data_IF_070986623426
#
_entry.id   IF_070986623426
#
_cell.length_a   1.000
_cell.length_b   1.000
_cell.length_c   1.000
_cell.angle_alpha   90.00
_cell.angle_beta   90.00
_cell.angle_gamma   90.00
#
_symmetry.space_group_name_H-M   'P 1'
#
loop_
_entity.id
_entity.type
_entity.pdbx_description
1 polymer ?
#
# COMPACT_ATOMS: atom_id res chain seq x y z
N UNK A 1 54.43 -23.96 -9.92
CA UNK A 1 53.13 -24.31 -9.40
C UNK A 1 52.64 -25.62 -9.92
N UNK A 2 53.41 -26.55 -9.87
CA UNK A 2 53.09 -27.76 -9.73
C UNK A 2 53.73 -29.39 -8.39
N UNK A 3 54.06 -28.54 -7.54
CA UNK A 3 54.99 -29.42 -6.49
C UNK A 3 54.58 -29.29 -5.34
N UNK A 4 53.49 -28.71 -4.94
CA UNK A 4 52.71 -28.13 -3.76
C UNK A 4 51.20 -29.25 -3.47
N UNK A 5 51.22 -30.06 -4.45
CA UNK A 5 49.53 -31.27 -4.08
C UNK A 5 50.25 -32.16 -4.06
N UNK A 6 51.27 -32.90 -3.86
CA UNK A 6 51.45 -34.52 -3.18
C UNK A 6 51.60 -34.32 -2.10
N UNK A 7 51.78 -33.35 -1.36
CA UNK A 7 51.66 -33.66 0.11
C UNK A 7 50.68 -33.77 1.25
N UNK A 8 49.11 -33.23 0.25
CA UNK A 8 47.98 -33.44 1.48
C UNK A 8 47.08 -34.88 0.87
N UNK A 9 47.82 -36.10 0.20
CA UNK A 9 46.69 -37.65 0.37
C UNK A 9 48.05 -38.15 1.24
N UNK A 10 48.62 -37.75 2.36
CA UNK A 10 48.76 -38.52 3.04
C UNK A 10 47.98 -38.08 4.38
N UNK A 11 48.02 -37.19 4.56
CA UNK A 11 46.73 -36.67 6.18
C UNK A 11 45.18 -37.07 5.58
N UNK A 12 45.19 -37.35 4.30
CA UNK A 12 43.33 -37.99 3.94
C UNK A 12 43.52 -39.55 4.42
N UNK A 13 44.83 -40.08 4.93
CA UNK A 13 44.58 -41.18 5.45
C UNK A 13 44.60 -42.03 6.73
N UNK A 14 44.38 -40.67 7.71
CA UNK A 14 45.11 -41.00 9.08
C UNK A 14 43.33 -40.57 9.58
N UNK A 15 42.37 -40.25 9.35
CA UNK A 15 41.23 -39.51 9.62
C UNK A 15 40.34 -40.48 8.93
N UNK A 16 40.15 -41.71 9.03
CA UNK A 16 38.73 -42.54 8.59
C UNK A 16 38.28 -42.07 9.90
N UNK A 17 37.00 -41.41 10.43
CA UNK A 17 35.64 -41.86 10.73
C UNK A 17 35.08 -42.98 10.16
N UNK A 18 35.06 -44.01 10.55
CA UNK A 18 33.43 -44.47 10.68
C UNK A 18 32.50 -43.98 10.64
N UNK A 19 32.03 -42.64 9.32
CA UNK A 19 31.03 -42.09 9.28
C UNK A 19 29.91 -43.61 8.69
N UNK A 20 29.58 -44.12 9.46
CA UNK A 20 28.62 -45.31 9.18
C UNK A 20 27.20 -43.90 7.85
N UNK A 21 26.99 -44.42 6.94
CA UNK A 21 26.41 -43.90 6.00
C UNK A 21 24.85 -43.45 5.91
N UNK A 22 24.55 -43.66 7.63
CA UNK A 22 23.60 -42.96 8.23
C UNK A 22 22.80 -41.69 8.29
N UNK A 23 23.59 -40.70 7.90
CA UNK A 23 23.64 -39.78 8.56
C UNK A 23 23.46 -38.69 7.57
N UNK A 24 23.96 -39.28 6.70
CA UNK A 24 23.47 -38.39 4.98
C UNK A 24 22.46 -38.27 4.60
N UNK A 25 21.64 -39.59 5.11
CA UNK A 25 20.09 -39.80 4.22
C UNK A 25 18.87 -39.47 5.04
N UNK A 26 18.75 -38.47 6.06
CA UNK A 26 17.60 -37.78 6.59
C UNK A 26 17.28 -36.46 6.27
N UNK A 27 16.84 -36.64 5.00
CA UNK A 27 15.72 -35.29 4.45
C UNK A 27 14.92 -36.59 3.91
N UNK A 28 13.49 -36.35 4.02
CA UNK A 28 12.50 -36.57 3.30
C UNK A 28 12.20 -35.93 2.07
N UNK A 29 11.80 -36.74 0.95
CA UNK A 29 11.12 -35.81 -0.29
C UNK A 29 10.37 -34.95 -0.25
N UNK A 30 9.62 -34.80 0.62
CA UNK A 30 8.77 -33.40 1.29
C UNK A 30 10.03 -32.03 1.60
N UNK A 31 11.00 -32.76 2.25
CA UNK A 31 11.82 -32.15 3.28
C UNK A 31 12.80 -31.33 1.80
N UNK A 32 13.19 -32.06 1.29
CA UNK A 32 14.30 -31.73 0.02
C UNK A 32 13.58 -30.80 -1.11
N UNK A 33 12.19 -30.79 -1.33
CA UNK A 33 11.46 -29.98 -1.99
C UNK A 33 11.18 -28.77 -1.44
N UNK A 34 11.19 -28.63 0.18
CA UNK A 34 10.58 -27.46 0.59
C UNK A 34 12.13 -26.86 1.20
N UNK A 35 13.41 -27.62 1.14
CA UNK A 35 14.51 -26.71 1.26
C UNK A 35 15.11 -26.01 -0.67
N UNK A 36 14.94 -26.54 -1.48
CA UNK A 36 14.55 -26.26 -3.01
C UNK A 36 13.50 -24.83 -3.35
N UNK A 37 12.66 -24.64 -2.56
CA UNK A 37 11.52 -23.98 -2.49
C UNK A 37 12.44 -22.50 -1.58
N UNK A 38 12.37 -23.08 -0.47
CA UNK A 38 12.90 -21.94 -0.08
C UNK A 38 14.17 -20.94 -0.37
N UNK A 39 15.39 -21.32 -1.19
CA UNK A 39 16.65 -21.70 -1.53
C UNK A 39 15.68 -20.62 -3.31
N UNK A 40 15.22 -21.45 -3.65
CA UNK A 40 14.39 -20.62 -4.72
C UNK A 40 13.42 -18.90 -4.45
N UNK A 41 13.54 -19.50 -3.47
CA UNK A 41 12.41 -17.76 -2.89
C UNK A 41 13.59 -16.95 -2.46
N UNK A 42 14.40 -17.06 -1.83
CA UNK A 42 15.54 -16.40 -1.22
C UNK A 42 16.31 -16.19 -2.32
N UNK A 43 16.94 -16.73 -3.38
CA UNK A 43 17.22 -16.50 -4.91
C UNK A 43 16.30 -15.32 -5.38
N UNK A 44 15.26 -15.56 -6.00
CA UNK A 44 14.48 -14.23 -6.21
C UNK A 44 14.36 -12.92 -5.45
N UNK A 45 14.30 -13.20 -3.75
CA UNK A 45 14.64 -11.79 -3.65
C UNK A 45 15.56 -11.56 -3.46
N UNK A 46 16.93 -11.55 -4.09
CA UNK A 46 18.02 -11.60 -3.83
C UNK A 46 18.15 -10.75 -5.15
N UNK A 47 17.66 -11.56 -6.55
CA UNK A 47 17.46 -11.04 -7.95
C UNK A 47 16.49 -9.65 -8.04
N UNK A 48 16.05 -9.21 -7.04
CA UNK A 48 14.89 -8.49 -7.28
C UNK A 48 14.93 -6.45 -7.55
N UNK A 49 16.39 -6.88 -8.67
CA UNK A 49 16.38 -6.36 -9.92
C UNK A 49 16.75 -6.98 -11.07
N UNK A 50 15.65 -6.67 -11.57
CA UNK A 50 15.82 -6.43 -13.19
C UNK A 50 15.45 -7.66 -14.24
N UNK A 51 14.57 -8.07 -14.59
CA UNK A 51 13.95 -8.96 -15.58
C UNK A 51 13.01 -8.34 -16.07
N UNK A 52 12.56 -7.40 -17.46
CA UNK A 52 11.90 -6.71 -18.00
C UNK A 52 10.70 -7.58 -18.17
N UNK A 53 10.88 -8.30 -17.68
CA UNK A 53 9.11 -9.61 -17.09
C UNK A 53 8.32 -8.75 -16.89
N UNK A 54 8.99 -7.81 -15.41
CA UNK A 54 7.81 -6.85 -14.75
C UNK A 54 6.78 -6.29 -15.95
N UNK A 55 7.68 -5.30 -16.68
CA UNK A 55 7.20 -4.39 -17.26
C UNK A 55 6.84 -5.08 -18.51
N UNK A 56 6.22 -6.34 -18.65
CA UNK A 56 5.56 -7.07 -19.79
C UNK A 56 4.52 -7.40 -19.12
N UNK A 57 4.34 -8.09 -18.12
CA UNK A 57 3.24 -8.41 -17.28
C UNK A 57 2.46 -7.26 -16.84
N UNK A 58 3.29 -5.92 -16.33
CA UNK A 58 2.27 -4.25 -16.65
C UNK A 58 1.81 -4.32 -17.95
N UNK A 59 2.04 -4.13 -18.83
CA UNK A 59 1.34 -4.11 -20.36
C UNK A 59 0.62 -5.39 -20.53
N UNK A 60 0.49 -6.41 -20.32
CA UNK A 60 -0.52 -7.38 -20.01
C UNK A 60 -1.70 -7.44 -19.31
N UNK A 61 -1.35 -6.51 -18.51
CA UNK A 61 -2.57 -6.33 -17.66
C UNK A 61 -3.51 -4.83 -17.88
N UNK A 62 -2.67 -4.04 -18.20
CA UNK A 62 -3.90 -2.62 -18.82
C UNK A 62 -4.27 -2.71 -19.81
N UNK A 63 -3.57 -3.96 -20.89
CA UNK A 63 -4.34 -4.35 -22.22
C UNK A 63 -6.06 -5.03 -21.53
N UNK A 64 -5.61 -5.60 -20.84
CA UNK A 64 -6.72 -7.20 -20.43
C UNK A 64 -7.73 -5.72 -19.83
N UNK A 65 -7.13 -4.89 -18.72
CA UNK A 65 -7.94 -3.93 -18.20
C UNK A 65 -8.65 -3.09 -19.48
N UNK A 66 -8.06 -2.10 -19.96
CA UNK A 66 -8.81 -1.22 -21.11
C UNK A 66 -9.64 -2.39 -22.30
N UNK A 67 -9.32 -3.54 -22.32
CA UNK A 67 -10.32 -4.63 -22.79
C UNK A 67 -11.60 -4.93 -22.22
N UNK A 68 -11.62 -5.09 -21.00
CA UNK A 68 -12.88 -5.37 -20.39
C UNK A 68 -13.54 -3.39 -20.21
N UNK A 69 -13.03 -2.88 -19.94
CA UNK A 69 -13.15 -1.50 -19.80
C UNK A 69 -14.01 -0.95 -20.79
N UNK A 70 -14.09 -0.95 -22.40
CA UNK A 70 -13.93 -1.01 -23.45
C UNK A 70 -15.46 -1.79 -23.71
N UNK A 71 -16.11 -2.85 -22.94
CA UNK A 71 -16.81 -3.45 -23.00
C UNK A 71 -17.98 -3.24 -22.28
N UNK A 72 -17.42 -2.72 -20.77
CA UNK A 72 -18.54 -1.94 -19.71
C UNK A 72 -18.96 -1.01 -20.92
N UNK A 73 -17.93 -0.03 -21.03
CA UNK A 73 -19.07 0.91 -21.62
C UNK A 73 -19.42 0.70 -22.84
N UNK A 74 -19.20 -0.15 -23.66
CA UNK A 74 -20.01 -0.41 -24.73
C UNK A 74 -21.54 -1.08 -24.07
N UNK A 75 -21.61 -1.64 -22.99
CA UNK A 75 -22.85 -2.33 -22.54
C UNK A 75 -23.90 -1.49 -21.57
N UNK A 76 -23.02 -0.05 -20.80
CA UNK A 76 -23.77 0.67 -20.51
C UNK A 76 -24.36 1.69 -21.26
N UNK A 77 -23.85 2.46 -22.26
CA UNK A 77 -24.39 2.77 -23.29
C UNK A 77 -25.76 2.31 -24.13
N UNK A 78 -25.39 1.23 -24.62
CA UNK A 78 -27.14 0.15 -25.06
C UNK A 78 -27.81 -0.06 -23.84
N UNK A 79 -27.51 0.50 -22.51
CA UNK A 79 -28.48 -0.03 -21.34
C UNK A 79 -28.87 1.69 -21.59
N UNK A 80 -28.38 2.77 -21.38
CA UNK A 80 -29.05 3.91 -22.00
C UNK A 80 -29.49 4.24 -22.76
N UNK A 81 -29.21 4.04 -24.11
CA UNK A 81 -30.24 3.85 -25.26
C UNK A 81 -31.59 2.70 -25.10
N UNK A 82 -31.62 1.75 -24.56
CA UNK A 82 -32.53 0.59 -24.15
C UNK A 82 -33.73 1.61 -23.07
N UNK A 83 -33.12 2.57 -22.67
CA UNK A 83 -33.48 3.17 -20.76
C UNK A 83 -34.27 4.35 -21.62
N UNK A 84 -33.58 4.93 -22.62
CA UNK A 84 -34.14 6.20 -23.17
C UNK A 84 -35.40 6.38 -24.13
N UNK A 85 -35.15 4.91 -24.90
CA UNK A 85 -35.78 4.49 -25.96
C UNK A 85 -37.54 3.99 -24.95
N UNK A 86 -36.96 3.11 -23.82
CA UNK A 86 -38.43 2.33 -23.00
C UNK A 86 -39.08 3.56 -22.62
N UNK A 87 -38.57 4.90 -21.88
CA UNK A 87 -39.06 6.23 -21.33
C UNK A 87 -40.09 6.83 -22.93
N UNK A 88 -39.22 7.10 -24.29
CA UNK A 88 -40.33 7.33 -24.89
C UNK A 88 -41.46 6.44 -25.12
N UNK A 89 -41.32 6.01 -25.06
CA UNK A 89 -42.73 4.25 -25.44
C UNK A 89 -43.40 4.61 -24.51
N UNK A 90 -43.03 4.85 -23.21
CA UNK A 90 -43.65 4.99 -22.03
C UNK A 90 -44.76 6.35 -21.92
N UNK A 91 -44.13 7.71 -22.15
CA UNK A 91 -44.36 8.87 -22.63
C UNK A 91 -45.24 8.98 -23.61
N UNK A 92 -44.81 8.42 -24.49
CA UNK A 92 -45.98 7.95 -25.86
C UNK A 92 -47.18 7.71 -25.77
N UNK A 93 -47.18 6.38 -25.04
CA UNK A 93 -47.81 5.30 -24.42
C UNK A 93 -49.10 6.19 -23.13
N UNK A 94 -48.17 6.83 -22.42
CA UNK A 94 -49.40 7.85 -21.53
C UNK A 94 -49.97 8.88 -22.08
N UNK A 95 -49.21 9.56 -23.56
CA UNK A 95 -50.26 10.24 -24.08
C UNK A 95 -51.31 9.91 -25.35
N UNK A 96 -51.01 8.46 -25.58
CA UNK A 96 -51.86 7.91 -26.12
C UNK A 96 -53.39 7.53 -25.39
N UNK A 97 -53.07 7.41 -24.14
CA UNK A 97 -53.94 7.01 -23.69
C UNK A 97 -54.97 8.17 -22.37
N UNK A 98 -53.68 9.47 -22.59
CA UNK A 98 -54.58 10.53 -22.34
C UNK A 98 -55.16 11.39 -23.17
N UNK A 99 -55.84 10.77 -24.32
CA UNK A 99 -56.12 11.32 -25.82
C UNK A 99 -57.41 10.44 -26.10
N UNK A 100 -58.01 9.36 -25.26
CA UNK A 100 -59.04 8.97 -25.24
C UNK A 100 -60.12 9.41 -24.46
N UNK A 101 -60.01 9.89 -23.46
CA UNK A 101 -61.01 10.62 -22.21
C UNK A 101 -60.63 12.44 -22.34
N UNK A 102 -60.96 12.90 -23.27
CA UNK A 102 -62.06 14.20 -23.20
C UNK A 102 -62.17 14.44 -24.65
N UNK A 103 -63.28 15.18 -24.62
CA UNK A 103 -63.55 16.11 -26.01
C UNK A 103 -64.84 16.43 -25.27
N UNK A 104 -65.70 17.37 -24.96
CA UNK A 104 -65.00 18.77 -24.93
C UNK A 104 -65.92 19.23 -24.06
N UNK A 105 -66.07 20.90 -23.20
CA UNK A 105 -67.20 21.62 -23.24
C UNK A 105 -65.98 23.10 -23.31
N UNK A 106 -66.09 24.02 -23.67
CA UNK A 106 -65.35 25.39 -23.84
C UNK A 106 -65.30 26.18 -22.60
N UNK A 107 -64.19 26.76 -22.50
CA UNK A 107 -64.73 28.42 -22.33
C UNK A 107 -63.48 29.25 -21.45
N UNK A 108 -62.76 30.29 -22.34
CA UNK A 108 -62.23 31.63 -22.01
C UNK A 108 -60.85 31.22 -21.36
N UNK A 109 -59.39 31.46 -20.94
CA UNK A 109 -59.09 33.02 -21.35
C UNK A 109 -59.35 34.17 -20.74
N UNK A 110 -57.80 33.85 -20.08
CA UNK A 110 -57.14 35.12 -19.36
C UNK A 110 -55.88 34.98 -18.37
N UNK A 111 -54.97 35.49 -19.19
CA UNK A 111 -54.11 36.58 -18.50
C UNK A 111 -53.01 35.84 -17.57
N UNK A 112 -51.81 36.04 -17.75
CA UNK A 112 -50.12 36.02 -17.36
C UNK A 112 -50.70 37.22 -16.12
N UNK A 113 -50.69 36.44 -15.00
CA UNK A 113 -50.42 37.49 -13.75
C UNK A 113 -49.61 36.89 -12.63
N UNK A 114 -48.51 37.65 -12.87
CA UNK A 114 -47.72 37.60 -12.32
C UNK A 114 -47.55 38.24 -10.83
N UNK A 115 -47.87 37.02 -9.76
CA UNK A 115 -48.66 37.10 -8.48
C UNK A 115 -46.37 37.13 -7.52
N UNK A 116 -46.64 37.98 -7.46
CA UNK A 116 -45.14 37.95 -6.15
C UNK A 116 -46.05 37.79 -4.96
N UNK A 117 -46.46 36.60 -5.73
CA UNK A 117 -47.02 35.80 -3.85
C UNK A 117 -45.83 35.58 -2.96
N UNK A 118 -45.91 35.82 -2.07
CA UNK A 118 -45.09 35.13 -0.95
C UNK A 118 -44.71 33.99 -1.11
N UNK A 119 -43.92 33.09 -0.89
CA UNK A 119 -43.41 31.98 -0.66
C UNK A 119 -43.73 31.33 0.81
N UNK A 120 -44.91 30.40 0.75
CA UNK A 120 -45.32 30.11 2.12
C UNK A 120 -44.28 29.38 2.08
N UNK A 121 -43.41 29.18 3.65
CA UNK A 121 -42.41 28.46 3.78
C UNK A 121 -43.40 26.82 3.81
N UNK A 122 -42.72 26.08 3.04
CA UNK A 122 -42.97 24.88 3.20
C UNK A 122 -41.92 24.12 4.19
N UNK A 123 -42.01 22.72 4.95
CA UNK A 123 -41.22 22.10 5.71
C UNK A 123 -40.02 21.06 4.23
N UNK A 124 -40.83 20.95 3.58
CA UNK A 124 -39.82 20.71 2.07
C UNK A 124 -38.80 21.15 1.41
N UNK A 125 -39.34 22.89 2.11
CA UNK A 125 -38.18 23.76 1.24
C UNK A 125 -36.77 23.72 2.21
N UNK A 126 -36.80 23.20 3.38
CA UNK A 126 -35.71 22.69 3.93
C UNK A 126 -34.61 21.56 3.87
N UNK A 127 -35.31 20.95 2.80
CA UNK A 127 -35.05 19.35 2.54
C UNK A 127 -33.92 19.27 1.73
N UNK A 128 -33.76 20.60 0.97
CA UNK A 128 -32.92 20.72 0.13
C UNK A 128 -31.58 21.05 0.62
N UNK A 129 -31.64 22.53 1.66
CA UNK A 129 -30.72 22.29 2.48
C UNK A 129 -30.01 21.42 3.21
N UNK A 130 -30.74 20.87 3.66
CA UNK A 130 -30.26 19.73 4.59
C UNK A 130 -29.03 18.62 3.76
N UNK A 131 -30.23 18.44 2.51
CA UNK A 131 -29.32 17.40 1.47
C UNK A 131 -27.92 17.97 1.12
N UNK A 132 -28.56 19.10 1.13
CA UNK A 132 -26.85 19.57 0.57
C UNK A 132 -26.32 20.10 1.32
N UNK A 133 -26.28 20.51 2.32
CA UNK A 133 -25.20 20.08 3.69
C UNK A 133 -25.02 19.12 3.98
N UNK A 134 -25.71 17.82 4.61
CA UNK A 134 -25.09 16.05 4.34
C UNK A 134 -24.11 16.06 2.92
N UNK A 135 -24.26 16.37 1.70
CA UNK A 135 -23.84 15.95 0.39
C UNK A 135 -22.41 16.73 0.67
N UNK A 136 -22.56 18.61 0.97
CA UNK A 136 -21.40 18.75 0.95
C UNK A 136 -20.62 18.14 2.25
N UNK A 137 -20.79 17.89 3.37
CA UNK A 137 -19.96 17.10 4.56
C UNK A 137 -19.27 15.87 3.92
N UNK A 138 -20.49 14.85 3.24
CA UNK A 138 -20.26 13.19 2.00
C UNK A 138 -18.87 14.05 1.33
N UNK A 139 -19.36 14.79 0.30
CA UNK A 139 -18.27 15.31 -0.48
C UNK A 139 -16.92 16.17 0.08
N UNK A 140 -16.82 16.32 1.37
CA UNK A 140 -15.58 17.13 1.73
C UNK A 140 -14.60 16.46 1.75
N UNK A 141 -13.58 17.35 0.80
CA UNK A 141 -12.07 17.11 0.27
C UNK A 141 -11.07 16.22 1.43
N UNK A 142 -11.58 16.14 2.54
CA UNK A 142 -10.94 15.23 4.03
C UNK A 142 -11.78 13.95 3.63
N UNK A 143 -12.96 13.85 4.23
CA UNK A 143 -12.95 12.34 4.50
C UNK A 143 -13.01 11.49 3.16
N UNK A 144 -13.56 11.90 2.02
CA UNK A 144 -12.77 11.24 0.48
C UNK A 144 -11.54 9.79 1.47
N UNK A 145 -10.66 11.28 1.59
CA UNK A 145 -9.00 10.45 1.73
C UNK A 145 -8.88 9.95 2.11
N UNK A 146 -10.13 9.00 3.10
CA UNK A 146 -10.11 8.13 3.91
C UNK A 146 -11.18 7.16 3.67
N UNK A 147 -11.46 6.96 1.68
CA UNK A 147 -12.21 5.92 1.18
C UNK A 147 -11.13 5.60 0.61
N UNK A 148 -11.22 3.96 -0.16
CA UNK A 148 -10.36 3.54 -1.27
C UNK A 148 -10.53 4.82 -2.51
N UNK A 149 -9.32 5.31 -3.81
CA UNK A 149 -9.57 5.58 -4.67
C UNK A 149 -10.48 4.84 -5.63
N UNK A 150 -11.36 5.69 -6.29
CA UNK A 150 -12.10 5.63 -7.16
C UNK A 150 -11.50 5.14 -8.35
N UNK A 151 -10.81 3.72 -8.77
CA UNK A 151 -10.81 4.14 -10.21
C UNK A 151 -11.40 3.90 -11.36
N UNK A 152 -10.71 4.65 -13.01
CA UNK A 152 -11.24 5.01 -13.91
C UNK A 152 -11.74 3.50 -14.80
N UNK A 153 -10.60 2.79 -14.36
CA UNK A 153 -11.31 1.41 -15.18
C UNK A 153 -11.52 0.08 -14.22
N UNK A 154 -12.16 -0.73 -14.41
CA UNK A 154 -11.81 -1.44 -13.69
C UNK A 154 -10.72 -3.06 -13.94
N UNK A 155 -10.25 -2.66 -12.48
CA UNK A 155 -9.07 -3.65 -12.85
C UNK A 155 -9.55 -5.69 -12.31
N UNK A 156 -11.07 -5.86 -12.21
CA UNK A 156 -11.35 -7.54 -12.55
C UNK A 156 -11.03 -7.95 -10.54
N UNK A 157 -11.04 -6.87 -9.69
CA UNK A 157 -11.40 -6.79 -8.49
C UNK A 157 -12.86 -7.02 -7.88
N UNK A 158 -13.22 -7.75 -7.56
CA UNK A 158 -15.11 -7.57 -6.83
C UNK A 158 -15.24 -6.66 -5.91
N UNK A 159 -14.04 -6.11 -5.10
CA UNK A 159 -13.87 -5.60 -4.19
C UNK A 159 -13.61 -4.12 -4.46
N UNK A 160 -13.02 -3.52 -5.81
CA UNK A 160 -13.05 -2.25 -6.18
C UNK A 160 -14.39 -1.75 -6.87
N UNK A 161 -15.49 -3.00 -7.47
CA UNK A 161 -16.31 -2.45 -8.50
C UNK A 161 -17.49 -3.41 -7.65
N UNK A 162 -18.44 -2.82 -7.04
CA UNK A 162 -19.49 -3.70 -6.54
C UNK A 162 -21.01 -3.65 -7.31
N UNK A 163 -20.86 -2.81 -8.84
CA UNK A 163 -22.16 -3.05 -9.76
C UNK A 163 -21.67 -3.71 -10.73
N UNK A 164 -20.89 -4.82 -10.64
CA UNK A 164 -20.24 -5.67 -12.16
C UNK A 164 -21.22 -6.56 -12.21
N UNK A 165 -22.04 -6.92 -11.65
CA UNK A 165 -23.26 -7.71 -12.06
C UNK A 165 -23.84 -8.17 -13.54
N UNK A 166 -23.41 -9.61 -14.38
CA UNK A 166 -23.58 -9.89 -15.40
C UNK A 166 -23.45 -8.63 -16.90
N UNK A 167 -22.09 -7.79 -16.43
CA UNK A 167 -22.26 -6.51 -18.10
C UNK A 167 -22.13 -7.39 -19.45
N UNK A 168 -21.23 -8.25 -19.09
CA UNK A 168 -21.27 -9.22 -20.69
C UNK A 168 -20.84 -10.68 -20.66
N UNK A 169 -20.73 -11.97 -21.39
CA UNK A 169 -20.45 -13.10 -21.23
C UNK A 169 -18.96 -12.91 -21.30
N UNK A 170 -18.18 -11.88 -22.35
CA UNK A 170 -16.64 -12.05 -22.23
C UNK A 170 -15.84 -11.66 -20.86
N UNK A 171 -16.58 -10.67 -20.64
CA UNK A 171 -15.64 -9.63 -19.19
C UNK A 171 -15.70 -10.86 -18.11
N UNK A 172 -17.11 -11.16 -18.13
CA UNK A 172 -17.63 -12.47 -16.99
C UNK A 172 -16.52 -13.30 -17.19
N UNK A 173 -16.47 -13.98 -18.22
CA UNK A 173 -14.96 -14.84 -18.58
C UNK A 173 -13.85 -14.44 -18.06
N UNK A 174 -13.23 -13.21 -18.39
CA UNK A 174 -11.88 -12.41 -18.12
C UNK A 174 -11.59 -12.16 -16.53
N UNK A 175 -12.85 -11.81 -16.51
CA UNK A 175 -13.26 -11.92 -14.62
C UNK A 175 -12.90 -13.14 -14.05
N UNK A 176 -13.43 -14.54 -14.31
CA UNK A 176 -13.59 -15.64 -13.70
C UNK A 176 -12.25 -16.27 -13.93
N UNK A 177 -11.32 -16.30 -14.95
CA UNK A 177 -10.31 -16.03 -15.76
C UNK A 177 -9.24 -15.79 -14.24
N UNK A 178 -9.40 -14.81 -14.31
CA UNK A 178 -8.52 -13.94 -13.64
C UNK A 178 -9.25 -14.25 -11.80
N UNK A 179 -10.14 -14.03 -11.31
CA UNK A 179 -10.28 -14.81 -10.23
C UNK A 179 -9.68 -15.94 -9.91
N UNK A 180 -10.23 -17.36 -10.89
CA UNK A 180 -8.93 -18.81 -10.55
C UNK A 180 -7.37 -18.61 -10.53
N UNK A 181 -6.76 -17.60 -11.56
CA UNK A 181 -5.57 -17.20 -11.48
C UNK A 181 -5.06 -16.48 -10.52
N UNK A 182 -6.14 -15.72 -9.36
CA UNK A 182 -6.18 -15.00 -8.55
C UNK A 182 -5.69 -15.67 -7.16
N UNK A 183 -6.93 -16.68 -6.87
CA UNK A 183 -6.94 -17.47 -5.56
C UNK A 183 -6.63 -18.58 -5.77
N UNK A 184 -6.63 -19.38 -6.93
CA UNK A 184 -5.99 -20.75 -7.06
C UNK A 184 -4.56 -20.85 -6.98
N UNK A 185 -3.91 -20.01 -7.75
CA UNK A 185 -2.48 -20.32 -8.11
C UNK A 185 -1.92 -19.04 -7.61
N UNK A 186 -1.80 -17.55 -7.17
CA UNK A 186 -1.48 -16.26 -6.89
C UNK A 186 -1.13 -16.42 -5.44
N UNK A 187 -2.58 -16.67 -4.84
CA UNK A 187 -2.68 -16.53 -3.37
C UNK A 187 -2.11 -17.64 -2.59
N UNK A 188 -1.82 -19.07 -2.47
CA UNK A 188 -1.20 -19.82 -2.68
C UNK A 188 -0.07 -19.96 -2.20
N UNK A 189 0.13 -19.75 -3.44
CA UNK A 189 1.91 -19.13 -3.98
C UNK A 189 2.87 -17.95 -2.96
N UNK A 190 1.79 -16.91 -2.79
CA UNK A 190 2.14 -15.67 -2.04
C UNK A 190 2.03 -15.68 -0.37
N UNK A 191 1.04 -16.89 -0.01
CA UNK A 191 0.99 -17.01 1.53
C UNK A 191 2.39 -18.00 1.91
N UNK A 192 2.56 -18.73 0.83
CA UNK A 192 3.65 -19.84 1.36
C UNK A 192 4.66 -19.16 1.44
N UNK A 193 4.95 -18.17 0.52
CA UNK A 193 6.14 -17.02 0.34
C UNK A 193 6.12 -16.15 1.46
N UNK A 194 4.68 -15.45 2.11
CA UNK A 194 4.78 -14.59 3.62
C UNK A 194 4.89 -15.66 4.45
N UNK A 195 4.40 -16.82 4.51
CA UNK A 195 4.67 -17.83 6.00
C UNK A 195 6.50 -18.05 5.90
N UNK A 196 6.96 -18.12 5.09
CA UNK A 196 8.09 -18.54 4.67
C UNK A 196 9.16 -17.28 5.07
N UNK A 197 8.78 -16.09 4.73
CA UNK A 197 8.80 -14.81 4.79
C UNK A 197 9.10 -14.31 6.34
N UNK A 198 7.72 -14.83 7.44
CA UNK A 198 7.58 -14.62 8.03
C UNK A 198 8.90 -15.42 9.56
N UNK A 199 8.69 -16.39 9.06
CA UNK A 199 10.03 -17.64 9.96
C UNK A 199 11.20 -16.87 9.65
N UNK A 200 11.56 -17.03 8.53
CA UNK A 200 12.97 -16.35 7.88
C UNK A 200 13.22 -14.97 9.04
N UNK A 201 12.48 -14.06 9.02
CA UNK A 201 12.40 -13.08 9.53
C UNK A 201 12.56 -13.20 11.14
N UNK A 202 11.79 -13.98 11.75
CA UNK A 202 11.95 -14.44 13.10
C UNK A 202 13.28 -15.64 13.47
N UNK A 203 13.74 -16.52 12.82
CA UNK A 203 14.81 -16.44 12.95
C UNK A 203 16.10 -15.80 12.61
N UNK A 204 16.13 -15.01 11.80
CA UNK A 204 17.35 -14.35 11.15
C UNK A 204 17.46 -12.96 12.19
N UNK A 205 16.25 -12.22 13.17
CA UNK A 205 15.97 -11.40 13.74
C UNK A 205 16.40 -12.35 15.64
N UNK A 206 16.09 -13.04 15.42
CA UNK A 206 16.44 -14.19 17.05
C UNK A 206 18.51 -14.58 16.84
N UNK A 207 18.46 -14.71 15.57
CA UNK A 207 20.26 -15.08 15.71
C UNK A 207 21.08 -13.56 15.86
N UNK A 208 20.85 -12.46 14.86
CA UNK A 208 21.55 -11.44 15.02
C UNK A 208 21.10 -10.55 16.46
N UNK A 209 19.87 -10.82 17.00
CA UNK A 209 19.32 -10.47 18.30
C UNK A 209 20.48 -11.09 19.43
N UNK A 210 21.09 -12.49 19.47
CA UNK A 210 21.92 -12.69 20.13
C UNK A 210 23.00 -12.45 20.19
N UNK A 211 23.84 -11.48 18.98
CA UNK A 211 25.15 -11.21 19.05
C UNK A 211 25.18 -9.81 19.38
N UNK A 212 25.96 -9.35 20.16
CA UNK A 212 26.54 -8.17 21.02
C UNK A 212 26.39 -7.20 20.02
N UNK A 213 26.19 -5.52 20.89
CA UNK A 213 26.03 -4.48 19.82
C UNK A 213 27.84 -4.38 19.16
N UNK A 214 27.50 -4.51 17.92
CA UNK A 214 28.98 -4.46 17.32
C UNK A 214 28.85 -3.87 15.82
N UNK A 215 30.33 -3.71 15.01
CA UNK A 215 30.37 -3.31 14.16
C UNK A 215 29.57 -4.68 13.06
N UNK A 216 29.86 -6.21 13.56
CA UNK A 216 29.43 -6.76 13.14
C UNK A 216 28.17 -7.28 12.62
N UNK A 217 27.38 -7.27 14.13
CA UNK A 217 26.16 -7.69 14.33
C UNK A 217 25.31 -6.46 13.60
N UNK A 218 25.95 -4.82 13.23
CA UNK A 218 25.15 -3.99 12.23
C UNK A 218 25.86 -4.02 10.92
N UNK A 219 26.67 -5.13 10.57
CA UNK A 219 26.39 -5.38 9.08
C UNK A 219 25.94 -6.67 8.71
N UNK A 220 25.85 -7.65 9.34
CA UNK A 220 24.86 -9.04 9.21
C UNK A 220 23.31 -8.03 9.36
N UNK A 221 22.85 -7.39 10.05
CA UNK A 221 21.64 -6.45 10.02
C UNK A 221 21.39 -6.22 8.82
N UNK A 222 22.12 -4.99 8.28
CA UNK A 222 22.06 -4.20 7.23
C UNK A 222 21.98 -5.15 6.01
N UNK A 223 22.70 -6.60 5.70
CA UNK A 223 21.89 -6.99 4.23
C UNK A 223 20.55 -8.20 4.64
N UNK A 224 20.84 -8.68 5.72
CA UNK A 224 19.80 -9.43 6.12
C UNK A 224 18.47 -8.61 6.30
N UNK A 225 18.41 -7.85 7.22
CA UNK A 225 16.64 -7.13 6.85
C UNK A 225 16.85 -6.43 5.95
N UNK A 226 17.36 -6.45 4.80
CA UNK A 226 16.98 -5.83 3.19
C UNK A 226 16.66 -7.13 2.50
N UNK A 227 17.29 -7.97 2.39
CA UNK A 227 16.93 -9.94 1.95
C UNK A 227 15.11 -10.05 3.26
N UNK A 228 14.89 -9.91 4.14
CA UNK A 228 13.76 -10.18 4.53
C UNK A 228 13.13 -9.42 4.08
N UNK A 229 13.46 -8.24 3.72
CA UNK A 229 12.07 -6.84 3.25
C UNK A 229 11.34 -7.60 1.86
N UNK A 230 12.77 -8.26 1.05
CA UNK A 230 12.28 -8.10 -0.36
C UNK A 230 11.63 -9.69 -0.54
N UNK A 231 11.83 -10.30 0.45
CA UNK A 231 10.78 -11.74 0.63
C UNK A 231 9.54 -11.22 0.50
N UNK A 232 9.39 -10.22 1.72
CA UNK A 232 7.67 -9.29 1.79
C UNK A 232 7.11 -9.02 0.67
N UNK A 233 8.05 -8.30 0.11
CA UNK A 233 7.83 -7.44 -0.95
C UNK A 233 7.60 -8.45 -2.37
N UNK A 234 7.97 -8.98 -2.40
CA UNK A 234 8.40 -10.69 -3.67
C UNK A 234 6.38 -11.66 -2.78
N UNK A 235 6.06 -11.22 -1.81
CA UNK A 235 5.07 -12.05 -1.29
C UNK A 235 3.81 -11.09 -2.23
N UNK A 236 4.24 -9.75 -1.74
CA UNK A 236 2.98 -8.70 -2.48
C UNK A 236 2.95 -8.73 -3.84
N UNK A 237 4.10 -9.70 -4.87
CA UNK A 237 4.71 -9.12 -6.07
C UNK A 237 4.44 -7.94 -6.62
N UNK A 238 5.69 -6.80 -5.39
CA UNK A 238 5.94 -5.73 -5.36
C UNK A 238 7.05 -5.29 -6.71
N UNK A 239 6.27 -4.68 -7.60
CA UNK A 239 7.19 -3.62 -8.90
C UNK A 239 7.73 -2.45 -8.42
N UNK A 240 8.64 -2.08 -7.62
CA UNK A 240 9.40 -1.05 -7.00
C UNK A 240 10.08 -0.29 -7.73
N UNK A 241 9.91 1.41 -8.43
CA UNK A 241 10.54 2.22 -9.12
C UNK A 241 11.70 3.02 -8.41
N UNK A 242 12.81 3.30 -7.26
CA UNK A 242 13.04 3.79 -6.67
C UNK A 242 13.94 4.86 -8.03
N UNK A 243 13.46 6.02 -7.58
CA UNK A 243 14.41 7.52 -7.53
C UNK A 243 15.37 8.13 -6.63
N UNK A 244 15.92 8.50 -7.96
CA UNK A 244 17.22 9.59 -7.22
C UNK A 244 17.68 8.92 -5.70
N UNK A 245 18.29 7.68 -6.10
CA UNK A 245 18.94 6.86 -4.58
C UNK A 245 19.91 7.58 -3.71
N UNK A 246 20.50 8.46 -4.40
CA UNK A 246 21.50 9.51 -3.94
C UNK A 246 21.19 10.50 -2.49
N UNK A 247 19.63 10.61 -2.39
CA UNK A 247 19.07 11.23 -1.05
C UNK A 247 18.46 10.44 -0.29
N UNK A 248 19.01 9.32 -0.22
CA UNK A 248 18.38 7.50 0.90
C UNK A 248 19.36 8.44 2.18
N UNK A 249 18.11 7.97 3.26
CA UNK A 249 18.13 8.47 4.56
C UNK A 249 19.60 8.53 4.61
N UNK A 250 20.83 8.49 5.46
CA UNK A 250 21.76 8.35 6.30
C UNK A 250 21.15 8.48 7.75
N UNK A 251 22.13 7.59 8.48
CA UNK A 251 22.25 7.14 9.90
C UNK A 251 22.56 9.30 10.42
N UNK A 252 21.41 9.34 11.75
CA UNK A 252 21.13 10.18 11.65
C UNK A 252 20.43 11.40 11.47
N UNK A 253 19.60 11.06 10.71
CA UNK A 253 18.35 11.59 9.76
C UNK A 253 17.07 10.98 10.11
N UNK A 254 16.14 11.99 9.57
CA UNK A 254 14.77 11.41 9.52
C UNK A 254 14.35 10.86 8.29
N UNK A 255 13.69 10.10 7.96
CA UNK A 255 13.02 9.71 6.95
C UNK A 255 11.44 10.00 7.01
N UNK A 256 11.07 10.77 6.05
CA UNK A 256 9.67 11.27 6.11
C UNK A 256 8.91 11.08 5.09
N UNK A 257 8.03 9.92 5.11
CA UNK A 257 7.09 10.22 4.00
C UNK A 257 5.62 9.96 3.76
N UNK A 258 4.86 10.17 2.82
CA UNK A 258 3.52 10.45 3.13
C UNK A 258 2.74 8.76 3.14
N UNK A 259 1.92 8.57 3.80
CA UNK A 259 1.77 7.18 4.54
C UNK A 259 0.30 6.48 3.41
N UNK A 260 0.20 5.43 3.24
CA UNK A 260 -0.73 4.80 2.42
C UNK A 260 -1.47 3.63 3.17
N UNK A 261 -0.37 2.92 3.74
CA UNK A 261 -0.55 1.51 4.51
C UNK A 261 1.02 1.06 5.06
N UNK A 262 0.07 -0.26 6.14
CA UNK A 262 1.61 -0.71 6.47
C UNK A 262 2.51 -1.17 5.37
N UNK A 263 2.17 -1.74 4.44
CA UNK A 263 3.23 -1.91 3.37
C UNK A 263 4.13 -1.37 2.69
N UNK A 264 4.03 0.33 3.04
CA UNK A 264 5.12 1.30 3.23
C UNK A 264 6.43 0.96 3.91
N UNK A 265 6.21 0.57 4.87
CA UNK A 265 7.22 0.08 5.39
C UNK A 265 8.37 -1.02 4.99
N UNK A 266 7.90 -1.89 3.97
CA UNK A 266 8.21 -2.91 3.45
C UNK A 266 8.92 -2.27 2.68
N UNK A 267 8.27 -1.78 1.43
CA UNK A 267 8.68 -1.26 0.26
C UNK A 267 9.72 -0.08 0.84
N UNK A 268 9.86 0.68 1.47
CA UNK A 268 11.18 1.60 1.88
C UNK A 268 12.12 0.94 2.28
N UNK A 269 11.92 -0.12 2.89
CA UNK A 269 13.51 -0.78 3.90
C UNK A 269 13.75 -1.80 2.73
N UNK A 270 12.92 -2.35 1.04
CA UNK A 270 13.19 -2.74 0.15
C UNK A 270 14.88 -2.56 0.14
N UNK A 271 15.08 -0.97 -0.14
CA UNK A 271 15.97 0.04 -0.85
C UNK A 271 17.06 0.29 0.44
N UNK A 272 16.61 0.77 2.04
CA UNK A 272 17.56 1.16 2.54
C UNK A 272 16.93 0.50 3.92
N UNK A 273 17.99 0.68 4.70
CA UNK A 273 17.35 0.13 6.58
C UNK A 273 16.78 1.23 7.64
N UNK A 274 15.79 1.38 8.02
CA UNK A 274 15.24 2.19 9.09
C UNK A 274 15.02 1.78 10.17
N UNK A 275 15.44 2.51 11.49
CA UNK A 275 14.77 2.74 12.62
C UNK A 275 13.03 2.55 12.66
N UNK A 276 12.62 2.10 12.78
CA UNK A 276 11.19 1.96 12.45
C UNK A 276 10.57 2.60 13.81
N UNK A 277 9.19 3.78 14.27
CA UNK A 277 8.74 4.42 15.16
C UNK A 277 7.39 4.13 15.29
N UNK A 278 6.30 3.45 15.87
CA UNK A 278 4.87 3.36 16.13
C UNK A 278 4.52 3.02 17.43
N UNK A 279 3.26 2.20 17.63
CA UNK A 279 2.71 2.05 18.40
C UNK A 279 3.00 0.65 18.73
N UNK A 280 3.86 0.05 20.32
CA UNK A 280 3.30 -0.97 20.51
C UNK A 280 1.81 -1.80 20.24
N UNK A 281 1.96 -3.28 19.70
CA UNK A 281 0.71 -4.34 18.99
C UNK A 281 1.15 -5.37 19.70
N UNK A 282 -0.37 -5.78 20.21
CA UNK A 282 -0.21 -7.23 20.18
C UNK A 282 -0.44 -7.89 19.71
N UNK A 283 -0.42 -9.66 19.56
CA UNK A 283 -1.08 -10.76 18.12
C UNK A 283 0.03 -11.17 17.47
N UNK A 284 0.12 -11.00 16.18
CA UNK A 284 0.58 -10.81 15.10
C UNK A 284 2.06 -10.15 14.54
N UNK A 285 1.43 -8.80 14.70
CA UNK A 285 1.96 -7.76 14.68
C UNK A 285 3.59 -7.58 16.16
N UNK A 286 2.62 -7.59 16.71
CA UNK A 286 3.38 -8.05 18.29
C UNK A 286 4.33 -8.49 18.22
N UNK A 287 4.23 -9.96 17.64
CA UNK A 287 5.29 -11.23 17.35
C UNK A 287 6.58 -10.41 16.70
N UNK A 288 6.16 -9.25 15.37
CA UNK A 288 7.18 -8.93 14.47
C UNK A 288 8.19 -7.86 15.19
N UNK A 289 7.23 -7.12 15.52
CA UNK A 289 7.71 -5.93 16.24
C UNK A 289 8.62 -6.40 17.44
N UNK A 290 8.50 -7.41 18.55
CA UNK A 290 9.85 -7.80 18.80
C UNK A 290 10.56 -8.47 18.50
N UNK A 291 10.61 -9.35 17.25
CA UNK A 291 11.41 -9.96 16.59
C UNK A 291 12.24 -8.89 16.49
N UNK A 292 11.90 -7.91 15.50
CA UNK A 292 12.64 -6.90 14.77
C UNK A 292 13.63 -5.74 16.26
N UNK A 293 12.82 -5.30 16.90
CA UNK A 293 13.18 -4.56 17.89
C UNK A 293 14.19 -5.81 19.08
N UNK A 294 14.98 -6.49 18.99
CA UNK A 294 15.88 -7.67 19.38
C UNK A 294 17.19 -7.06 18.66
N UNK A 295 16.93 -6.91 17.15
CA UNK A 295 18.10 -7.01 16.34
C UNK A 295 18.56 -5.40 16.05
N UNK A 296 17.84 -4.34 15.97
CA UNK A 296 17.84 -3.12 16.15
C UNK A 296 17.06 -2.62 16.99
N UNK A 297 17.91 -0.90 17.11
CA UNK A 297 16.95 -0.31 18.13
C UNK A 297 15.72 0.83 17.54
N UNK A 298 14.49 0.06 16.84
CA UNK A 298 13.68 0.30 17.00
C UNK A 298 12.41 1.26 17.99
N UNK A 299 11.68 2.09 17.78
CA UNK A 299 10.93 2.99 18.92
C UNK A 299 9.67 2.61 18.99
N UNK A 300 9.60 1.74 20.11
CA UNK A 300 7.94 1.49 19.85
C UNK A 300 7.70 1.89 21.28
N UNK A 301 6.25 2.61 21.33
CA UNK A 301 5.63 3.29 22.19
C UNK A 301 4.19 2.80 22.52
N UNK A 302 4.09 2.37 24.12
CA UNK A 302 2.96 2.05 24.64
C UNK A 302 1.98 3.34 24.41
N UNK A 303 0.57 2.86 24.30
CA UNK A 303 -0.85 3.73 24.27
C UNK A 303 -0.61 4.93 25.08
N UNK A 304 -0.29 4.97 26.61
CA UNK A 304 0.13 5.77 27.83
C UNK A 304 1.03 6.57 27.28
N UNK A 305 2.33 5.94 26.69
CA UNK A 305 3.52 7.13 26.77
C UNK A 305 3.24 7.58 25.35
N UNK A 306 2.83 6.90 24.26
CA UNK A 306 2.38 7.47 23.04
C UNK A 306 1.69 8.94 23.19
N UNK A 307 1.20 9.40 24.49
CA UNK A 307 0.58 10.60 24.76
C UNK A 307 0.80 11.53 25.34
N UNK A 308 2.60 11.16 25.45
CA UNK A 308 3.34 11.88 26.24
C UNK A 308 4.53 12.68 25.09
N UNK A 309 4.29 13.78 24.95
CA UNK A 309 5.14 14.35 23.42
C UNK A 309 6.05 15.05 24.20
N UNK A 310 6.57 15.05 25.16
CA UNK A 310 8.40 15.48 25.53
C UNK A 310 8.75 14.23 25.76
N UNK A 311 8.50 13.04 26.45
CA UNK A 311 8.67 11.84 26.10
C UNK A 311 8.97 11.16 24.54
N UNK A 312 8.08 11.17 23.99
CA UNK A 312 8.58 11.16 22.40
C UNK A 312 9.65 11.46 21.71
N UNK A 313 9.15 13.02 21.59
CA UNK A 313 10.34 14.01 21.14
C UNK A 313 12.17 13.64 22.07
N UNK A 314 12.18 13.13 23.07
CA UNK A 314 13.34 13.44 23.48
C UNK A 314 13.93 11.88 23.28
N UNK A 315 13.11 10.45 23.37
CA UNK A 315 13.88 9.78 22.65
C UNK A 315 13.74 9.29 21.75
N UNK A 316 13.26 10.45 20.37
CA UNK A 316 13.28 10.76 19.02
C UNK A 316 14.62 10.98 18.84
N UNK A 317 15.18 12.92 19.82
CA UNK A 317 16.32 13.28 20.13
C UNK A 317 17.38 12.30 20.61
N UNK A 318 17.51 11.62 20.91
CA UNK A 318 18.39 10.16 21.81
C UNK A 318 18.83 9.82 20.75
N UNK A 319 18.16 9.38 19.97
CA UNK A 319 18.04 8.28 18.53
C UNK A 319 18.92 9.16 17.38
N UNK A 320 18.45 10.20 17.07
CA UNK A 320 19.00 11.41 15.73
C UNK A 320 20.62 11.30 16.34
N UNK A 321 20.98 11.71 17.49
CA UNK A 321 22.11 11.91 18.11
C UNK A 321 23.17 10.93 18.15
N UNK A 322 22.77 9.62 18.43
CA UNK A 322 23.89 8.71 17.88
C UNK A 322 23.40 8.03 16.21
N UNK A 323 24.55 8.57 15.81
CA UNK A 323 25.17 8.14 14.22
C UNK A 323 25.06 6.85 14.22
N UNK A 324 25.12 5.79 15.13
CA UNK A 324 25.53 4.20 15.08
C UNK A 324 23.90 4.03 14.37
N UNK A 325 23.40 4.38 15.09
CA UNK A 325 22.00 4.09 14.66
C UNK A 325 21.26 4.04 13.49
N UNK A 326 20.25 3.38 13.15
CA UNK A 326 19.77 3.82 11.60
C UNK A 326 18.94 4.53 11.70
N UNK A 327 18.85 5.66 10.20
CA UNK A 327 17.56 6.34 10.74
C UNK A 327 16.42 6.08 10.63
N UNK A 328 15.73 7.07 11.30
CA UNK A 328 14.29 6.93 11.52
C UNK A 328 13.28 6.79 10.52
N UNK A 329 12.38 5.88 10.53
CA UNK A 329 11.47 6.64 9.71
C UNK A 329 9.97 6.79 10.03
N UNK A 330 9.23 7.70 9.57
CA UNK A 330 8.27 8.13 10.30
C UNK A 330 7.33 8.98 9.21
N UNK A 331 5.89 8.50 9.18
CA UNK A 331 4.84 9.12 8.80
C UNK A 331 4.55 9.81 9.77
N UNK A 332 4.32 11.26 9.40
CA UNK A 332 3.72 12.14 10.27
C UNK A 332 2.43 12.29 9.77
N UNK A 333 1.80 11.74 9.38
CA UNK A 333 0.47 11.76 8.67
C UNK A 333 -0.47 11.64 9.98
N UNK A 334 0.14 10.22 10.65
CA UNK A 334 0.12 9.65 11.99
C UNK A 334 -1.08 9.16 11.75
N UNK A 335 -1.86 8.38 10.11
CA UNK A 335 -2.56 7.67 10.02
C UNK A 335 -2.33 7.51 8.08
N UNK A 336 -3.38 5.77 7.82
CA UNK A 336 -2.74 5.74 6.37
C UNK A 336 -3.74 6.43 5.93
N UNK A 337 -3.44 6.72 4.79
CA UNK A 337 -4.62 7.58 3.50
C UNK A 337 -4.31 7.23 2.01
N UNK A 338 -5.47 7.37 1.83
CA UNK A 338 -5.78 7.40 0.42
C UNK A 338 -4.57 7.67 -0.76
N UNK A 339 -3.95 7.42 -2.02
CA UNK A 339 -2.65 7.33 -2.12
C UNK A 339 -3.07 8.47 -3.72
N UNK A 340 -3.86 9.37 -2.93
CA UNK A 340 -4.70 11.07 -4.08
C UNK A 340 -3.73 12.14 -3.13
N UNK A 341 -3.75 12.00 -2.18
CA UNK A 341 -3.39 12.94 -1.31
C UNK A 341 -2.29 13.31 -0.29
N UNK A 342 -1.84 14.15 0.94
CA UNK A 342 -1.27 13.69 1.17
C UNK A 342 -1.67 14.82 2.73
N UNK A 343 -2.14 14.32 3.62
CA UNK A 343 -2.59 15.00 4.78
C UNK A 343 -1.79 15.70 5.73
N UNK A 344 -1.93 17.03 6.36
CA UNK A 344 -0.93 17.68 7.67
C UNK A 344 -0.07 16.93 8.31
N UNK A 345 1.08 17.28 7.87
CA UNK A 345 1.52 16.56 8.77
C UNK A 345 1.68 16.74 10.79
N UNK A 346 2.11 16.07 11.07
CA UNK A 346 2.27 16.42 12.98
C UNK A 346 3.78 16.62 12.93
N UNK A 347 3.67 18.20 13.61
CA UNK A 347 4.80 19.14 13.69
C UNK A 347 5.76 18.13 15.00
N UNK A 348 5.33 17.30 15.52
CA UNK A 348 6.25 17.23 16.67
C UNK A 348 7.50 16.18 16.09
N UNK A 349 7.51 15.84 14.79
CA UNK A 349 8.67 14.58 14.58
C UNK A 349 9.76 15.64 13.83
N UNK A 350 9.08 17.51 13.58
CA UNK A 350 10.08 18.09 12.89
C UNK A 350 10.74 19.02 13.95
N UNK A 351 9.99 18.56 15.23
CA UNK A 351 10.79 19.48 16.72
C UNK A 351 11.82 19.00 17.14
N UNK A 352 12.37 17.70 16.90
CA UNK A 352 13.47 16.61 17.42
C UNK A 352 14.25 16.83 16.96
N UNK A 353 14.82 18.14 15.43
CA UNK A 353 15.84 18.49 15.04
C UNK A 353 16.60 16.77 14.29
N UNK A 354 17.71 17.66 13.37
CA UNK A 354 18.37 16.93 12.71
C UNK A 354 18.19 17.27 10.82
N UNK A 355 18.35 16.38 10.06
CA UNK A 355 18.27 16.59 8.64
C UNK A 355 16.76 15.46 8.31
N UNK A 356 16.11 16.16 7.61
CA UNK A 356 15.06 15.53 7.27
C UNK A 356 14.95 14.73 5.65
N UNK A 357 14.78 13.70 5.64
CA UNK A 357 15.08 12.98 3.99
C UNK A 357 13.62 13.11 3.61
N UNK A 358 13.23 13.77 3.06
CA UNK A 358 11.45 13.43 2.14
C UNK A 358 11.69 12.50 1.41
N UNK A 359 9.92 11.93 0.99
CA UNK A 359 10.21 11.13 0.14
C UNK A 359 8.81 10.37 0.05
N UNK A 360 8.35 10.73 -1.34
CA UNK A 360 7.18 10.40 -2.00
C UNK A 360 6.69 8.86 -2.48
N UNK A 361 5.72 8.47 -2.25
CA UNK A 361 5.24 7.30 -2.81
C UNK A 361 4.06 6.77 -2.94
N UNK A 362 3.96 6.85 -4.43
CA UNK A 362 2.95 6.31 -5.14
C UNK A 362 2.76 5.01 -5.93
N UNK A 363 1.91 4.64 -5.39
CA UNK A 363 1.04 3.15 -5.81
C UNK A 363 0.07 3.83 -7.22
N UNK A 364 0.21 2.31 -7.55
CA UNK A 364 -0.93 2.89 -9.05
C UNK A 364 -1.49 1.41 -8.73
N UNK A 365 -2.89 2.34 -8.66
CA UNK A 365 -4.40 2.07 -8.01
C UNK A 365 -5.15 0.87 -8.87
N UNK A 366 -4.67 1.00 -10.54
CA UNK A 366 -4.98 0.10 -11.20
C UNK A 366 -4.74 -1.40 -10.89
N UNK A 367 -4.07 -1.52 -10.32
CA UNK A 367 -3.09 -3.05 -10.20
C UNK A 367 -3.69 -3.45 -9.15
N UNK A 368 -3.64 -2.72 -7.46
CA UNK A 368 -4.08 -3.17 -6.18
C UNK A 368 -4.23 -1.47 -5.61
N UNK A 369 -5.43 -1.90 -4.56
CA UNK A 369 -5.46 -0.70 -4.10
C UNK A 369 -4.37 -1.15 -2.50
N UNK A 370 -3.61 -0.39 -2.60
CA UNK A 370 -3.02 -0.43 -1.46
C UNK A 370 -3.35 0.36 0.10
N UNK A 371 -4.24 0.61 -0.21
CA UNK A 371 -4.71 1.74 1.17
C UNK A 371 -5.34 0.85 1.80
N UNK A 372 -5.01 1.24 3.74
CA UNK A 372 -5.61 0.38 4.45
C UNK A 372 -6.61 1.45 5.17
N UNK A 373 -7.55 0.97 5.34
CA UNK A 373 -8.62 1.82 5.93
C UNK A 373 -8.90 0.43 7.36
N UNK A 374 -8.36 1.15 8.54
CA UNK A 374 -7.95 0.70 9.75
C UNK A 374 -9.52 0.59 10.43
N UNK A 375 -10.20 1.38 10.26
CA UNK A 375 -11.76 1.78 10.69
C UNK A 375 -12.59 0.92 10.18
N UNK A 376 -12.09 -0.13 8.73
CA UNK A 376 -13.21 -0.78 8.02
C UNK A 376 -12.71 -2.39 8.12
N UNK A 377 -11.57 -2.14 8.34
CA UNK A 377 -10.78 -3.53 7.90
C UNK A 377 -9.82 -4.01 9.05
N UNK A 378 -9.53 -5.09 9.83
CA UNK A 378 -8.75 -5.92 10.31
C UNK A 378 -7.34 -5.80 9.44
N UNK A 379 -6.15 -6.11 10.15
CA UNK A 379 -4.93 -5.51 9.23
C UNK A 379 -4.56 -7.27 8.72
N UNK A 380 -5.16 -8.62 8.93
CA UNK A 380 -5.16 -9.89 8.63
C UNK A 380 -6.44 -9.59 7.63
N UNK A 381 -7.73 -8.82 7.19
CA UNK A 381 -8.08 -8.97 6.30
C UNK A 381 -7.55 -7.85 5.08
N UNK A 382 -6.98 -6.40 5.67
CA UNK A 382 -5.96 -6.33 4.75
C UNK A 382 -4.63 -7.10 3.76
N UNK A 383 -3.84 -7.66 4.76
CA UNK A 383 -2.95 -8.73 3.89
C UNK A 383 -3.83 -9.63 3.33
N UNK A 384 -4.79 -10.34 3.25
CA UNK A 384 -5.31 -11.43 2.28
C UNK A 384 -5.48 -10.61 1.01
N UNK A 385 -6.42 -8.99 1.43
CA UNK A 385 -6.79 -8.21 0.19
C UNK A 385 -5.03 -8.21 -0.78
N UNK A 386 -4.02 -7.54 -0.15
CA UNK A 386 -2.86 -7.33 -0.73
C UNK A 386 -2.27 -8.73 -1.20
N UNK A 387 -2.69 -9.78 -0.77
CA UNK A 387 -2.10 -11.57 -1.25
C UNK A 387 -2.37 -11.45 -2.41
N UNK A 388 -4.06 -11.68 -2.46
CA UNK A 388 -4.68 -11.57 -3.88
C UNK A 388 -5.42 -10.64 -4.72
N UNK A 389 -4.51 -9.68 -4.71
CA UNK A 389 -4.38 -8.20 -5.95
C UNK A 389 -3.67 -9.06 -7.23
N UNK A 390 -3.31 -8.23 -8.17
CA UNK A 390 -2.65 -8.57 -9.22
C UNK A 390 -1.37 -8.65 -8.94
N UNK A 391 -0.54 -7.59 -8.43
CA UNK A 391 0.60 -7.13 -8.10
C UNK A 391 0.42 -5.54 -7.74
N UNK A 392 1.65 -5.18 -6.81
CA UNK A 392 1.75 -4.37 -6.21
C UNK A 392 3.00 -3.19 -6.58
N UNK A 393 2.11 -2.09 -7.62
CA UNK A 393 3.06 -1.19 -8.33
C UNK A 393 3.48 0.31 -7.60
N UNK A 394 4.72 0.59 -7.75
CA UNK A 394 4.68 1.72 -6.78
C UNK A 394 6.11 2.64 -7.20
N UNK A 395 6.17 3.77 -7.33
CA UNK A 395 7.29 4.51 -7.51
C UNK A 395 7.51 5.21 -5.95
N UNK A 396 8.99 5.39 -5.56
CA UNK A 396 9.17 5.81 -4.66
C UNK A 396 10.30 6.93 -5.00
N UNK A 397 10.24 8.10 -5.05
CA UNK A 397 11.22 9.27 -5.04
C UNK A 397 12.08 9.79 -3.41
N UNK A 398 13.19 9.37 -3.51
CA UNK A 398 14.20 10.30 -2.31
C UNK A 398 14.45 11.74 -3.07
N UNK A 399 13.63 12.61 -2.08
CA UNK A 399 13.77 13.90 -2.08
C UNK A 399 15.08 14.66 -1.53
N UNK A 400 15.40 15.50 -2.05
CA UNK A 400 16.88 16.60 -1.47
C UNK A 400 16.53 16.67 0.18
N UNK A 401 17.82 16.05 0.95
CA UNK A 401 17.62 17.03 2.23
C UNK A 401 17.47 17.80 2.55
N UNK A 402 16.37 18.36 3.89
CA UNK A 402 16.00 19.41 4.24
C UNK A 402 16.08 19.85 5.45
N UNK A 403 16.56 21.04 5.77
CA UNK A 403 16.73 21.35 7.33
C UNK A 403 15.93 22.62 7.23
N UNK A 404 15.59 22.53 9.00
CA UNK A 404 14.53 23.82 9.47
C UNK A 404 15.44 25.23 9.07
N UNK A 405 14.58 25.71 8.34
CA UNK A 405 15.53 27.45 7.82
C UNK A 405 15.32 28.18 9.39
N UNK A 406 16.27 29.29 9.22
CA UNK A 406 16.00 30.33 10.48
C UNK A 406 15.04 31.01 10.38
N UNK A 407 13.79 31.53 9.29
CA UNK A 407 12.77 31.71 9.29
C UNK A 407 11.65 31.17 9.25
N UNK A 408 11.60 29.70 9.78
CA UNK A 408 10.31 28.80 9.82
C UNK A 408 10.46 27.88 11.25
N UNK A 409 9.27 27.82 11.58
CA UNK A 409 8.78 27.54 12.90
C UNK A 409 9.28 25.43 11.98
N UNK A 410 8.51 24.89 13.36
CA UNK A 410 8.58 23.68 13.26
C UNK A 410 7.45 23.31 12.38
N UNK A 411 6.24 23.78 12.22
CA UNK A 411 4.87 23.89 11.91
C UNK A 411 5.19 24.11 10.61
N UNK A 412 5.36 25.72 10.08
CA UNK A 412 6.31 25.78 8.59
C UNK A 412 6.92 24.96 8.09
N UNK A 413 8.30 24.21 8.65
CA UNK A 413 8.85 23.43 8.05
C UNK A 413 8.23 22.37 7.78
N UNK A 414 7.71 21.41 8.24
CA UNK A 414 6.62 20.57 8.34
C UNK A 414 6.28 20.76 6.74
N UNK A 415 4.74 21.77 6.59
CA UNK A 415 4.09 22.20 5.90
C UNK A 415 5.26 22.22 4.70
N UNK A 416 6.16 22.48 4.52
CA UNK A 416 7.55 22.89 3.26
C UNK A 416 7.58 21.57 2.67
N UNK A 417 7.66 20.25 3.93
CA UNK A 417 8.65 19.45 3.66
C UNK A 417 7.12 18.28 3.05
N UNK A 418 5.93 18.55 3.48
CA UNK A 418 4.43 17.85 3.14
C UNK A 418 4.83 18.00 1.38
N UNK A 419 5.01 19.79 1.25
CA UNK A 419 4.21 20.53 -0.34
C UNK A 419 5.19 19.90 -1.27
N UNK A 420 6.59 19.58 -0.77
CA UNK A 420 7.73 19.21 -2.02
C UNK A 420 7.20 17.54 -1.97
N UNK A 421 6.66 16.65 -1.24
CA UNK A 421 6.19 15.37 -1.12
C UNK A 421 4.80 15.52 -1.88
N UNK A 422 4.25 16.33 -1.37
CA UNK A 422 2.78 16.01 -2.19
C UNK A 422 2.81 16.31 -3.61
N UNK A 423 4.45 17.44 -4.07
CA UNK A 423 4.47 17.92 -5.52
C UNK A 423 5.00 17.02 -6.37
N UNK A 424 5.82 16.32 -5.51
CA UNK A 424 6.63 15.16 -6.19
C UNK A 424 6.02 13.86 -6.68
N UNK A 425 4.93 13.94 -5.79
CA UNK A 425 4.02 12.10 -5.81
C UNK A 425 2.89 12.61 -6.72
N UNK A 426 2.78 13.69 -7.24
CA UNK A 426 1.47 14.25 -7.88
C UNK A 426 0.30 14.04 -6.79
N UNK A 427 0.51 13.95 -5.74
CA UNK A 427 -0.87 14.21 -4.56
C UNK A 427 -1.11 15.85 -4.45
N UNK A 428 -2.94 15.68 -3.92
CA UNK A 428 -3.06 17.02 -3.48
C UNK A 428 -2.33 17.63 -2.42
N UNK A 429 -2.37 18.44 -1.97
CA UNK A 429 -1.55 18.85 -0.85
C UNK A 429 -2.96 19.54 -0.18
N UNK A 430 -3.43 18.60 0.78
CA UNK A 430 -4.49 18.95 2.09
C UNK A 430 -4.13 19.93 3.29
N UNK A 431 -4.38 21.00 3.45
CA UNK A 431 -4.50 21.84 3.97
C UNK A 431 -4.19 21.04 5.69
#
# INVERSE_FOLDING_TARGET
>A
MVRYFRDLKVLFLIFEPRFSNSTCEMLTQSERMMVLVIIFVLFIASLSRSMGLHDNYAKLLLKIFEFCQKKIEKAQRRREEDSETEEEIVHSNNSVISREILSPDASEGGDIQENEGQKEFHLDDVYDFIKKGVEAVIEDEVTMRFAAEELPAWNLLTRTNRNYQYISFGVTLTWGVGFFLRYVILLPLRLTITVIGVLWLLMFTFVVGSIPDCRFKRYLYWYGSILCFRIFSCACSAIVTYHNRENRAVNGGICVANHTSPIDVVILANDNNYALVGQSHGGFLGLLQRGLGRATSHIWFERSEAKDRELVQRRLREHVQDKTKLPILIFPEGTCINNTSVMMFKKGSFEVGGIIYPVAIKYDARFSDAFWDSSKQSYMQYLGMMLSSWALFCDVWYLPPMTQRSDEDAAAFAKRVKAEIAKKGGLVDLM
#
